data_IF_289060617834
#
_entry.id   IF_289060617834
#
_cell.length_a   1.000
_cell.length_b   1.000
_cell.length_c   1.000
_cell.angle_alpha   90.00
_cell.angle_beta   90.00
_cell.angle_gamma   90.00
#
_symmetry.space_group_name_H-M   'P 1'
#
loop_
_entity.id
_entity.type
_entity.pdbx_description
1 polymer ?
#
# COMPACT_ATOMS: atom_id res chain seq x y z
N UNK A 1 -62.45 -20.18 3.75
CA UNK A 1 -61.84 -18.83 2.77
C UNK A 1 -60.49 -18.64 4.23
N UNK A 2 -59.28 -19.57 4.41
CA UNK A 2 -58.73 -19.75 5.34
C UNK A 2 -57.55 -19.28 5.25
N UNK A 3 -57.21 -17.90 5.96
CA UNK A 3 -55.77 -17.34 5.50
C UNK A 3 -54.37 -18.82 6.54
N UNK A 4 -53.73 -19.29 5.54
CA UNK A 4 -52.69 -19.90 6.16
C UNK A 4 -51.63 -18.70 6.09
N UNK A 5 -51.10 -18.31 7.31
CA UNK A 5 -49.87 -17.10 8.18
C UNK A 5 -48.89 -18.13 7.91
N UNK A 6 -48.01 -17.48 7.21
CA UNK A 6 -46.38 -18.63 6.49
C UNK A 6 -45.70 -17.77 7.68
N UNK A 7 -44.87 -18.56 8.32
CA UNK A 7 -43.92 -18.47 9.52
C UNK A 7 -42.96 -18.52 8.62
N UNK A 8 -42.35 -17.05 9.09
CA UNK A 8 -41.05 -16.63 8.49
C UNK A 8 -39.87 -17.19 9.52
N UNK A 9 -39.18 -18.69 9.34
CA UNK A 9 -38.37 -19.28 10.03
C UNK A 9 -37.34 -18.54 9.92
N UNK A 10 -37.29 -17.35 10.84
CA UNK A 10 -35.40 -16.94 10.82
C UNK A 10 -34.43 -18.35 11.30
N UNK A 11 -33.51 -18.09 10.48
CA UNK A 11 -33.03 -19.31 10.55
C UNK A 11 -31.87 -18.59 11.82
N UNK A 12 -31.24 -19.61 12.78
CA UNK A 12 -30.99 -18.91 14.17
C UNK A 12 -29.89 -18.25 13.48
N UNK A 13 -29.24 -17.32 14.26
CA UNK A 13 -27.70 -16.81 14.11
C UNK A 13 -26.61 -18.01 14.54
N UNK A 14 -25.97 -17.95 14.10
CA UNK A 14 -25.02 -19.06 14.30
C UNK A 14 -24.34 -18.81 15.95
N UNK A 15 -24.32 -19.07 16.96
CA UNK A 15 -23.66 -18.25 18.27
C UNK A 15 -22.29 -18.43 17.85
N UNK A 16 -21.58 -17.31 18.46
CA UNK A 16 -19.90 -16.57 18.82
C UNK A 16 -19.78 -18.01 19.87
N UNK A 17 -18.86 -18.89 19.88
CA UNK A 17 -18.21 -19.47 20.66
C UNK A 17 -16.91 -19.67 21.47
N UNK A 18 -16.28 -18.80 20.82
CA UNK A 18 -15.26 -18.00 20.93
C UNK A 18 -14.43 -17.36 19.90
N UNK A 19 -13.78 -16.63 20.71
CA UNK A 19 -13.05 -15.21 19.97
C UNK A 19 -11.55 -15.05 20.25
N UNK A 20 -10.70 -15.33 19.31
CA UNK A 20 -9.17 -15.81 19.30
C UNK A 20 -8.42 -14.31 18.75
N UNK A 21 -8.18 -13.56 19.79
CA UNK A 21 -7.53 -12.44 18.94
C UNK A 21 -6.14 -12.49 18.79
N UNK A 22 -5.18 -12.34 17.70
CA UNK A 22 -3.58 -11.72 17.66
C UNK A 22 -3.35 -10.67 17.87
N UNK A 23 -2.40 -10.34 18.64
CA UNK A 23 -1.90 -8.89 19.11
C UNK A 23 -0.33 -9.04 19.48
N UNK A 24 -0.14 -8.14 18.71
CA UNK A 24 1.40 -7.61 18.70
C UNK A 24 1.43 -5.93 19.26
N UNK A 25 1.69 -5.53 20.29
CA UNK A 25 1.78 -4.76 21.45
C UNK A 25 0.06 -3.96 21.57
N UNK A 26 0.34 -2.96 21.24
CA UNK A 26 -0.96 -1.83 20.89
C UNK A 26 -1.81 -2.85 19.91
N UNK A 27 -1.74 -3.48 18.87
CA UNK A 27 -2.30 -3.40 17.35
C UNK A 27 -2.77 -4.84 17.49
N UNK A 28 -4.26 -4.70 16.82
CA UNK A 28 -4.73 -6.06 16.69
C UNK A 28 -4.81 -6.62 15.58
N UNK A 29 -3.94 -7.75 15.00
CA UNK A 29 -3.47 -8.10 13.68
C UNK A 29 -4.47 -9.25 13.13
N UNK A 30 -5.25 -9.91 13.89
CA UNK A 30 -6.43 -10.96 13.16
C UNK A 30 -7.25 -11.49 15.06
N UNK A 31 -8.60 -11.52 14.08
CA UNK A 31 -9.28 -12.21 15.27
C UNK A 31 -9.77 -13.17 14.34
N UNK A 32 -10.21 -14.54 15.41
CA UNK A 32 -10.70 -15.71 14.20
C UNK A 32 -12.31 -16.17 15.24
N UNK A 33 -13.39 -15.66 14.57
CA UNK A 33 -14.28 -15.91 15.47
C UNK A 33 -14.81 -18.04 15.25
N UNK A 34 -14.88 -18.23 15.68
CA UNK A 34 -15.38 -19.71 16.17
C UNK A 34 -16.71 -19.83 16.11
N UNK A 35 -17.52 -20.48 15.96
CA UNK A 35 -19.32 -20.65 15.83
C UNK A 35 -19.37 -22.04 16.24
N UNK A 36 -20.63 -21.68 16.86
CA UNK A 36 -20.91 -23.55 17.56
C UNK A 36 -21.15 -24.15 16.45
N UNK A 37 -21.48 -23.72 15.00
CA UNK A 37 -21.61 -25.15 14.00
C UNK A 37 -20.25 -25.46 13.76
N UNK A 38 -19.10 -25.18 14.42
CA UNK A 38 -17.95 -25.67 14.13
C UNK A 38 -17.06 -24.96 12.97
N UNK A 39 -17.42 -23.73 12.72
CA UNK A 39 -16.89 -22.79 11.73
C UNK A 39 -16.21 -21.98 12.19
N UNK A 40 -15.03 -21.46 11.44
CA UNK A 40 -14.00 -20.17 11.54
C UNK A 40 -14.35 -19.72 10.68
N UNK A 41 -14.24 -17.90 11.24
CA UNK A 41 -14.43 -17.10 10.48
C UNK A 41 -12.67 -16.34 11.01
N UNK A 42 -12.22 -16.09 9.86
CA UNK A 42 -10.61 -15.05 9.98
C UNK A 42 -11.02 -13.63 9.72
N UNK A 43 -10.86 -12.86 10.59
CA UNK A 43 -10.68 -11.17 10.56
C UNK A 43 -9.80 -10.39 10.39
N UNK A 44 -8.75 -10.21 9.21
CA UNK A 44 -7.95 -9.60 9.46
C UNK A 44 -7.54 -7.87 8.87
N UNK A 45 -7.15 -7.42 9.92
CA UNK A 45 -7.05 -5.30 9.70
C UNK A 45 -6.78 -5.41 8.34
N UNK A 46 -5.56 -6.02 7.55
CA UNK A 46 -5.90 -5.61 5.82
C UNK A 46 -7.05 -6.27 4.98
N UNK A 47 -7.60 -7.25 5.73
CA UNK A 47 -8.43 -7.64 4.99
C UNK A 47 -9.86 -6.74 4.77
N UNK A 48 -10.05 -6.46 6.23
CA UNK A 48 -11.29 -5.27 6.77
C UNK A 48 -10.63 -4.32 5.79
N UNK A 49 -9.78 -3.49 6.09
CA UNK A 49 -9.21 -2.09 4.94
C UNK A 49 -9.46 -1.99 3.31
N UNK A 50 -8.99 -3.37 2.50
CA UNK A 50 -9.16 -3.63 1.54
C UNK A 50 -10.43 -3.82 1.38
N UNK A 51 -11.84 -4.02 1.99
CA UNK A 51 -13.14 -4.04 1.66
C UNK A 51 -13.72 -5.53 1.29
N UNK A 52 -12.89 -6.34 2.06
CA UNK A 52 -13.07 -8.16 1.91
C UNK A 52 -13.61 -8.71 2.84
N UNK A 53 -14.43 -8.45 3.73
CA UNK A 53 -14.93 -9.26 4.90
C UNK A 53 -16.47 -9.71 4.90
N UNK A 54 -16.98 -8.88 3.91
CA UNK A 54 -18.66 -8.74 3.41
C UNK A 54 -18.91 -9.91 2.11
N UNK A 55 -18.56 -10.62 1.88
CA UNK A 55 -18.96 -11.10 0.65
C UNK A 55 -20.28 -11.75 0.71
N UNK A 56 -21.15 -10.82 -0.75
CA UNK A 56 -22.99 -11.47 -0.60
C UNK A 56 -22.17 -12.18 -1.94
N UNK A 57 -23.64 -13.26 -1.73
CA UNK A 57 -23.44 -14.33 -1.96
C UNK A 57 -23.47 -14.64 -3.49
N UNK A 58 -23.66 -13.58 -3.86
CA UNK A 58 -23.60 -13.69 -5.32
C UNK A 58 -23.45 -13.12 -6.92
N UNK A 59 -22.02 -13.20 -6.70
CA UNK A 59 -21.56 -12.59 -7.90
C UNK A 59 -20.40 -13.64 -8.81
N UNK A 60 -21.03 -14.06 -10.32
CA UNK A 60 -20.44 -14.12 -11.23
C UNK A 60 -19.02 -13.79 -11.51
N UNK A 61 -17.71 -14.94 -11.23
CA UNK A 61 -16.53 -14.13 -11.79
C UNK A 61 -15.88 -13.70 -12.78
N UNK A 62 -15.43 -12.75 -12.73
CA UNK A 62 -15.01 -12.11 -14.31
C UNK A 62 -13.90 -12.56 -14.48
N UNK A 63 -13.45 -12.72 -16.03
CA UNK A 63 -12.22 -12.99 -16.71
C UNK A 63 -11.20 -11.88 -16.29
N UNK A 64 -10.23 -12.57 -16.54
CA UNK A 64 -8.51 -11.86 -15.73
C UNK A 64 -8.67 -10.23 -16.31
N UNK A 65 -8.71 -10.38 -17.70
CA UNK A 65 -8.85 -9.10 -19.05
C UNK A 65 -10.26 -8.20 -18.28
N UNK A 66 -10.95 -8.76 -17.78
CA UNK A 66 -12.12 -7.93 -17.38
C UNK A 66 -11.72 -7.51 -15.94
N UNK A 67 -11.06 -7.74 -15.04
CA UNK A 67 -10.40 -7.17 -13.82
C UNK A 67 -9.84 -6.03 -13.78
N UNK A 68 -8.82 -5.93 -14.66
CA UNK A 68 -7.75 -4.92 -14.91
C UNK A 68 -8.60 -3.64 -15.79
N UNK A 69 -9.47 -3.91 -16.17
CA UNK A 69 -10.22 -2.59 -17.06
C UNK A 69 -11.75 -2.16 -16.33
N UNK A 70 -11.76 -3.15 -15.49
CA UNK A 70 -13.54 -2.40 -15.11
C UNK A 70 -13.39 -1.28 -13.70
N UNK A 71 -13.96 -0.60 -13.98
CA UNK A 71 -14.07 1.04 -12.71
C UNK A 71 -15.06 0.43 -12.44
N UNK A 72 -14.83 0.34 -10.79
CA UNK A 72 -16.55 -0.03 -10.07
C UNK A 72 -15.65 -0.29 -8.71
N UNK A 73 -16.77 -0.91 -7.08
CA UNK A 73 -16.26 0.57 -6.52
C UNK A 73 -15.06 1.06 -5.59
N UNK A 74 -13.79 0.28 -6.11
CA UNK A 74 -12.61 0.21 -5.28
C UNK A 74 -12.00 1.29 -5.91
N UNK A 75 -13.00 2.49 -6.32
CA UNK A 75 -11.80 3.99 -7.19
C UNK A 75 -10.63 4.24 -6.22
N UNK A 76 -10.96 4.14 -5.15
CA UNK A 76 -9.87 5.29 -4.49
C UNK A 76 -8.41 3.54 -4.59
N UNK A 77 -8.91 2.51 -4.19
CA UNK A 77 -7.55 1.30 -4.35
C UNK A 77 -6.82 1.46 -5.87
N UNK A 78 -8.26 1.27 -6.75
CA UNK A 78 -7.54 1.81 -8.09
C UNK A 78 -6.40 3.04 -8.44
N UNK A 79 -7.34 4.18 -8.36
CA UNK A 79 -6.58 4.92 -8.35
C UNK A 79 -4.94 5.44 -7.23
N UNK A 80 -5.13 4.96 -6.40
CA UNK A 80 -4.18 4.45 -5.36
C UNK A 80 -2.55 3.34 -6.05
N UNK A 81 -3.54 2.61 -6.72
CA UNK A 81 -2.24 1.67 -7.66
C UNK A 81 -1.90 2.88 -8.94
N UNK A 82 -2.47 3.06 -9.37
CA UNK A 82 -2.19 4.35 -10.61
C UNK A 82 -1.11 5.19 -10.27
N UNK A 83 -1.41 5.62 -9.31
CA UNK A 83 -0.50 7.11 -9.22
C UNK A 83 0.45 6.47 -8.96
N UNK A 84 0.94 5.55 -7.67
CA UNK A 84 1.64 4.96 -7.46
C UNK A 84 2.57 4.14 -8.76
N UNK A 85 2.05 3.61 -9.74
CA UNK A 85 2.80 3.15 -11.02
C UNK A 85 3.26 4.13 -11.74
N UNK A 86 2.14 5.57 -11.74
CA UNK A 86 2.69 6.50 -12.63
C UNK A 86 4.07 7.04 -12.03
N UNK A 87 3.94 7.58 -10.49
CA UNK A 87 5.09 8.41 -9.67
C UNK A 87 6.16 7.30 -9.91
N UNK A 88 5.93 5.75 -9.63
CA UNK A 88 6.98 4.99 -10.13
C UNK A 88 7.73 4.85 -11.50
N UNK A 89 7.17 5.38 -12.46
CA UNK A 89 7.73 5.05 -13.70
C UNK A 89 8.40 6.96 -14.32
N UNK A 90 7.75 7.68 -13.60
CA UNK A 90 8.83 8.97 -13.89
C UNK A 90 10.00 8.61 -12.95
N UNK A 91 10.13 8.28 -11.69
CA UNK A 91 11.23 8.11 -11.12
C UNK A 91 11.85 6.90 -11.77
N UNK A 92 11.75 5.68 -12.45
CA UNK A 92 12.52 5.26 -13.35
C UNK A 92 12.87 5.39 -14.42
N UNK A 93 12.11 6.49 -14.99
CA UNK A 93 12.69 6.72 -16.60
C UNK A 93 13.30 7.44 -16.83
N UNK A 94 14.44 8.67 -15.75
CA UNK A 94 15.75 9.16 -15.79
C UNK A 94 16.64 8.44 -15.82
N UNK A 95 16.41 7.11 -14.57
CA UNK A 95 17.47 6.41 -14.19
C UNK A 95 17.68 5.64 -15.78
N UNK A 96 16.68 4.93 -15.96
CA UNK A 96 17.26 3.88 -16.89
C UNK A 96 17.99 4.45 -17.98
N UNK A 97 17.69 5.87 -18.48
CA UNK A 97 19.30 6.61 -19.27
C UNK A 97 20.25 6.77 -18.41
N UNK A 98 19.91 7.32 -17.32
CA UNK A 98 21.76 7.38 -16.77
C UNK A 98 22.53 5.66 -16.75
N UNK A 99 21.91 4.71 -16.52
CA UNK A 99 21.91 3.33 -16.84
C UNK A 99 22.35 2.86 -17.28
N UNK A 100 21.57 2.86 -18.44
CA UNK A 100 21.53 2.62 -19.93
C UNK A 100 21.51 3.90 -21.04
N UNK A 101 22.43 4.14 -21.06
CA UNK A 101 22.13 5.69 -22.22
C UNK A 101 21.72 5.10 -23.62
N UNK A 102 20.79 6.01 -23.88
CA UNK A 102 20.30 6.13 -25.55
C UNK A 102 19.02 4.96 -25.68
N UNK A 103 18.61 4.37 -24.43
CA UNK A 103 17.94 3.54 -24.45
C UNK A 103 16.25 4.66 -24.72
N UNK A 104 16.34 5.53 -23.90
CA UNK A 104 15.18 6.21 -23.43
C UNK A 104 15.09 7.57 -24.72
N UNK A 105 14.38 8.25 -25.09
CA UNK A 105 14.30 9.60 -26.25
C UNK A 105 15.15 10.88 -25.73
N UNK A 106 15.79 11.40 -26.76
CA UNK A 106 16.47 12.75 -26.84
C UNK A 106 16.17 13.67 -25.35
N UNK A 107 14.96 13.84 -25.28
CA UNK A 107 14.27 15.05 -23.98
C UNK A 107 14.36 14.12 -23.18
N UNK A 108 15.43 13.58 -22.50
CA UNK A 108 15.17 13.14 -21.14
C UNK A 108 17.01 13.16 -21.20
N UNK A 109 17.76 14.40 -21.63
CA UNK A 109 19.24 14.35 -21.51
C UNK A 109 19.15 15.88 -20.90
N UNK A 110 18.25 16.84 -20.48
CA UNK A 110 18.26 17.69 -19.60
C UNK A 110 18.09 18.01 -17.98
N UNK A 111 19.02 18.70 -17.42
CA UNK A 111 19.12 18.48 -16.02
C UNK A 111 17.70 18.73 -15.35
N UNK A 112 17.15 20.07 -16.18
CA UNK A 112 15.99 20.51 -15.25
C UNK A 112 14.68 19.75 -15.67
N UNK A 113 14.67 19.06 -16.93
CA UNK A 113 13.88 18.33 -17.28
C UNK A 113 13.57 16.88 -16.55
N UNK A 114 14.94 16.13 -16.04
CA UNK A 114 15.04 15.15 -15.08
C UNK A 114 14.80 15.51 -14.29
N UNK A 115 14.67 16.28 -13.18
CA UNK A 115 14.31 17.30 -12.20
C UNK A 115 12.96 17.75 -11.77
N UNK A 116 12.26 17.76 -13.27
CA UNK A 116 10.70 18.25 -13.26
C UNK A 116 10.31 16.71 -13.12
N UNK A 117 10.88 16.05 -13.79
CA UNK A 117 9.93 14.34 -13.79
C UNK A 117 9.85 13.81 -12.57
N UNK A 118 11.36 13.85 -11.78
CA UNK A 118 10.98 13.25 -10.39
C UNK A 118 10.17 13.87 -9.36
N UNK A 119 9.98 15.59 -9.71
CA UNK A 119 9.02 15.43 -9.12
C UNK A 119 8.01 15.72 -9.41
N UNK A 120 7.40 15.98 -10.45
CA UNK A 120 6.04 14.99 -10.72
C UNK A 120 5.68 13.69 -10.31
N UNK A 121 6.63 13.09 -10.23
CA UNK A 121 6.55 11.67 -9.84
C UNK A 121 6.30 12.01 -8.52
N UNK A 122 7.32 12.64 -7.56
CA UNK A 122 6.91 12.37 -5.94
C UNK A 122 5.48 13.22 -5.60
N UNK A 123 4.88 13.79 -6.28
CA UNK A 123 3.78 14.69 -6.41
C UNK A 123 2.19 13.35 -6.57
N UNK A 124 2.77 12.40 -7.43
CA UNK A 124 2.13 11.05 -7.39
C UNK A 124 2.08 9.85 -6.17
N UNK A 125 3.06 10.15 -6.07
CA UNK A 125 3.63 9.06 -4.88
C UNK A 125 2.59 9.94 -4.01
N UNK A 126 2.44 11.11 -3.58
CA UNK A 126 2.31 11.88 -1.94
C UNK A 126 0.50 11.63 -2.25
N UNK A 127 0.38 11.68 -3.57
CA UNK A 127 -1.63 11.54 -3.98
C UNK A 127 -1.59 10.41 -3.50
N UNK A 128 -1.07 9.28 -4.25
CA UNK A 128 -1.42 8.17 -3.39
C UNK A 128 -1.33 7.48 -1.96
N UNK A 129 -0.01 7.82 -1.65
CA UNK A 129 -0.37 7.84 0.12
C UNK A 129 -1.07 8.55 0.83
N UNK A 130 -1.18 9.57 0.29
CA UNK A 130 -3.00 10.27 0.70
C UNK A 130 -3.81 9.02 0.73
N UNK A 131 -4.33 8.69 -0.24
CA UNK A 131 -5.52 7.86 -0.90
C UNK A 131 -5.14 6.54 -0.14
N UNK A 132 -3.94 6.20 0.31
CA UNK A 132 -3.74 5.19 1.01
C UNK A 132 -4.25 5.26 2.36
N UNK A 133 -3.96 6.23 3.11
CA UNK A 133 -4.71 7.15 4.63
C UNK A 133 -6.07 7.32 4.36
N UNK A 134 -6.72 7.23 3.24
CA UNK A 134 -8.05 7.62 3.06
C UNK A 134 -9.07 6.41 2.98
N UNK A 135 -8.35 5.45 2.61
CA UNK A 135 -8.20 3.75 2.62
C UNK A 135 -8.70 3.39 4.39
N UNK A 136 -7.53 3.42 5.01
CA UNK A 136 -7.70 3.03 5.79
C UNK A 136 -8.84 4.41 6.57
N UNK A 137 -8.89 5.15 6.50
CA UNK A 137 -9.62 6.29 7.76
C UNK A 137 -11.55 5.80 7.31
N UNK A 138 -11.10 5.23 5.95
CA UNK A 138 -12.88 4.91 5.78
C UNK A 138 -13.37 3.40 5.40
N UNK A 139 -12.53 2.40 5.97
CA UNK A 139 -12.08 1.33 6.40
C UNK A 139 -13.95 0.25 6.62
N UNK A 140 -14.34 0.67 7.84
CA UNK A 140 -16.31 0.22 8.11
C UNK A 140 -17.02 0.95 6.87
N UNK A 141 -16.87 2.02 6.60
CA UNK A 141 -17.64 2.57 5.67
C UNK A 141 -17.69 1.75 4.08
N UNK A 142 -16.26 1.21 3.78
CA UNK A 142 -15.67 0.83 2.18
C UNK A 142 -16.73 -0.80 2.68
N UNK A 143 -16.23 -1.40 3.70
CA UNK A 143 -17.04 -3.09 4.01
C UNK A 143 -18.37 -2.63 4.07
N UNK A 144 -19.30 -1.72 4.56
CA UNK A 144 -20.39 -1.74 4.60
C UNK A 144 -20.92 -1.65 3.00
N UNK A 145 -20.74 -0.36 2.37
CA UNK A 145 -20.94 -0.09 1.33
C UNK A 145 -20.95 -1.71 0.20
N UNK A 146 -20.09 -2.31 0.41
CA UNK A 146 -19.59 -3.81 -0.50
C UNK A 146 -20.20 -5.05 0.42
N UNK A 147 -20.66 -4.96 1.21
CA UNK A 147 -21.70 -5.81 1.91
C UNK A 147 -23.16 -5.49 1.09
N UNK A 148 -23.47 -4.27 0.81
CA UNK A 148 -24.05 -3.73 0.31
C UNK A 148 -25.56 -2.98 1.35
N UNK A 149 -24.86 -2.32 2.63
CA UNK A 149 -25.74 -1.99 3.42
C UNK A 149 -25.09 -0.21 3.58
N UNK A 150 -25.70 0.37 3.66
CA UNK A 150 -25.93 2.27 3.79
C UNK A 150 -25.00 2.11 5.22
N UNK A 151 -23.94 3.19 4.46
CA UNK A 151 -23.15 3.77 5.61
C UNK A 151 -23.59 3.94 6.99
N UNK A 152 -23.16 3.70 8.11
CA UNK A 152 -23.81 4.63 9.30
C UNK A 152 -22.61 5.75 9.39
N UNK A 153 -21.62 5.77 8.90
CA UNK A 153 -20.94 7.20 9.35
C UNK A 153 -20.37 7.50 7.49
N UNK A 154 -20.30 9.28 7.76
CA UNK A 154 -20.18 10.02 6.40
C UNK A 154 -18.27 9.24 6.27
N UNK A 155 -18.49 9.85 5.12
CA UNK A 155 -17.10 10.00 4.67
C UNK A 155 -16.11 10.73 5.46
N UNK A 156 -15.13 10.53 5.61
CA UNK A 156 -13.80 11.35 6.61
C UNK A 156 -13.14 11.02 5.93
N UNK A 157 -12.57 12.66 5.67
CA UNK A 157 -11.09 12.66 4.99
C UNK A 157 -10.05 12.86 5.73
N UNK A 158 -10.40 12.96 7.26
CA UNK A 158 -9.15 12.33 7.86
C UNK A 158 -9.54 12.17 9.32
N UNK A 159 -8.96 11.23 10.14
CA UNK A 159 -9.39 10.35 11.38
C UNK A 159 -7.75 10.17 11.94
N UNK A 160 -7.36 10.64 13.14
CA UNK A 160 -6.31 9.96 14.03
C UNK A 160 -7.09 8.82 14.93
N UNK A 161 -6.20 7.88 13.88
CA UNK A 161 -6.20 6.35 14.53
C UNK A 161 -4.80 5.99 14.74
N UNK A 162 -3.95 6.08 15.40
CA UNK A 162 -2.96 5.88 15.65
C UNK A 162 -2.44 4.46 16.32
N UNK A 163 -3.92 4.12 17.34
CA UNK A 163 -3.83 2.87 17.55
C UNK A 163 -4.11 1.02 16.28
N UNK A 164 -4.17 1.52 15.21
CA UNK A 164 -4.40 0.69 13.98
C UNK A 164 -3.13 0.74 13.25
N UNK A 165 -2.20 -0.57 13.03
CA UNK A 165 -1.25 -1.25 12.91
C UNK A 165 -1.23 0.00 11.12
N UNK A 166 -2.35 -0.46 10.30
CA UNK A 166 -2.29 -0.11 9.04
C UNK A 166 -2.69 1.39 8.47
N UNK A 167 -3.11 2.42 10.02
CA UNK A 167 -3.28 3.67 9.93
C UNK A 167 -1.87 4.27 10.08
N UNK A 168 -1.03 4.08 11.09
CA UNK A 168 0.14 4.38 11.37
C UNK A 168 1.24 3.91 10.19
N UNK A 169 1.48 2.97 9.54
CA UNK A 169 2.07 2.42 8.49
C UNK A 169 1.45 3.61 7.07
N UNK A 170 0.32 4.20 7.33
CA UNK A 170 0.01 4.86 5.25
C UNK A 170 0.09 6.06 6.25
N UNK A 171 -0.06 6.96 7.23
CA UNK A 171 0.39 8.16 7.87
C UNK A 171 2.07 8.30 7.82
N UNK A 172 3.11 7.00 8.49
CA UNK A 172 3.94 7.47 7.93
C UNK A 172 4.80 7.26 6.71
N UNK A 173 4.26 6.69 5.60
CA UNK A 173 4.25 6.83 4.58
C UNK A 173 4.55 8.05 3.64
N UNK A 174 2.71 8.29 4.56
CA UNK A 174 2.82 9.85 3.93
C UNK A 174 3.63 10.65 4.27
N UNK A 175 3.90 10.82 5.52
CA UNK A 175 5.11 11.67 5.85
C UNK A 175 6.70 11.50 5.32
N UNK A 176 6.86 10.40 4.89
CA UNK A 176 7.63 9.96 3.99
C UNK A 176 7.66 10.58 2.74
N UNK A 177 6.55 10.47 2.04
CA UNK A 177 6.76 11.11 0.63
C UNK A 177 6.64 12.82 0.72
N UNK A 178 6.10 13.70 1.69
CA UNK A 178 6.10 15.38 1.84
C UNK A 178 7.43 15.22 1.92
N UNK A 179 8.46 14.83 3.01
CA UNK A 179 9.69 14.71 3.04
C UNK A 179 10.33 14.48 1.56
N UNK A 180 10.54 13.94 0.96
CA UNK A 180 10.43 13.60 -0.50
C UNK A 180 10.42 14.44 -1.82
N UNK A 181 9.14 14.84 -1.25
CA UNK A 181 8.63 16.20 -2.39
C UNK A 181 9.58 17.22 -1.82
N UNK A 182 9.59 17.48 -1.00
CA UNK A 182 10.57 18.65 -0.26
C UNK A 182 11.57 18.91 -0.99
N UNK A 183 12.45 17.32 -0.92
CA UNK A 183 13.56 16.97 -1.55
C UNK A 183 13.54 17.09 -3.10
N UNK A 184 12.50 16.55 -3.59
CA UNK A 184 12.88 17.00 -5.13
C UNK A 184 12.60 18.37 -5.79
N UNK A 185 11.62 18.96 -4.74
CA UNK A 185 11.18 20.43 -4.99
C UNK A 185 12.54 21.61 -4.60
N UNK A 186 13.35 21.15 -3.62
CA UNK A 186 14.74 21.98 -3.22
C UNK A 186 15.80 21.35 -4.22
N UNK A 187 15.58 20.03 -5.11
CA UNK A 187 16.84 19.85 -5.84
C UNK A 187 16.35 20.57 -7.25
N UNK A 188 15.31 21.30 -7.60
CA UNK A 188 14.68 22.57 -8.64
C UNK A 188 15.45 24.06 -8.55
N UNK A 189 16.01 23.74 -7.26
CA UNK A 189 16.40 25.74 -6.88
C UNK A 189 17.81 26.07 -7.04
N UNK A 190 17.97 26.56 -8.13
CA UNK A 190 19.42 26.67 -8.90
C UNK A 190 20.13 27.64 -7.45
N UNK A 191 21.61 27.54 -7.02
CA UNK A 191 22.20 28.27 -6.64
C UNK A 191 22.19 27.89 -4.97
N UNK A 192 22.02 26.42 -5.03
CA UNK A 192 21.84 26.45 -3.11
C UNK A 192 23.45 25.47 -2.90
N UNK A 193 23.87 26.29 -1.82
CA UNK A 193 25.38 25.96 -1.28
C UNK A 193 25.26 24.62 -0.02
N UNK A 194 26.75 23.99 -0.26
CA UNK A 194 26.55 23.06 0.15
C UNK A 194 25.90 22.53 1.35
N UNK A 195 25.74 23.43 1.92
CA UNK A 195 25.15 23.30 3.96
C UNK A 195 23.80 23.45 3.07
N UNK A 196 23.07 23.95 2.47
CA UNK A 196 21.54 24.69 1.85
C UNK A 196 21.35 22.62 0.97
N UNK A 197 22.29 22.31 0.69
CA UNK A 197 22.18 20.95 -0.21
C UNK A 197 21.60 19.78 0.56
N UNK A 198 22.62 20.16 1.92
CA UNK A 198 22.57 18.91 2.74
C UNK A 198 21.35 18.95 3.66
N UNK A 199 20.95 20.33 4.25
CA UNK A 199 19.56 20.05 5.30
C UNK A 199 18.40 20.56 4.39
N UNK A 200 18.33 21.04 2.77
CA UNK A 200 17.03 20.68 2.31
C UNK A 200 16.94 19.63 1.25
N UNK A 201 18.16 19.43 0.56
CA UNK A 201 18.43 17.90 -0.08
C UNK A 201 18.33 16.97 0.61
N UNK A 202 19.22 16.48 1.23
CA UNK A 202 19.67 14.86 1.56
C UNK A 202 18.85 15.02 2.70
N UNK A 203 19.42 16.12 4.12
CA UNK A 203 18.21 15.87 5.18
C UNK A 203 16.87 15.10 5.37
N UNK A 204 16.12 15.92 4.26
CA UNK A 204 14.86 15.36 3.89
C UNK A 204 14.71 13.96 2.81
N UNK A 205 15.86 13.83 2.33
CA UNK A 205 15.67 12.36 1.18
C UNK A 205 16.13 11.22 2.68
N UNK A 206 16.77 11.37 3.42
CA UNK A 206 17.31 10.37 4.63
C UNK A 206 15.65 10.22 5.20
N UNK A 207 15.26 11.48 5.78
CA UNK A 207 14.37 10.86 6.49
C UNK A 207 13.19 10.66 5.84
N UNK A 208 12.78 10.85 5.06
CA UNK A 208 11.95 10.08 3.52
C UNK A 208 12.11 8.60 3.43
N UNK A 209 13.46 8.36 3.32
CA UNK A 209 13.64 6.90 3.11
C UNK A 209 13.56 5.69 4.50
N UNK A 210 13.88 6.23 5.60
CA UNK A 210 13.71 6.27 7.06
C UNK A 210 12.19 5.72 7.08
N UNK A 211 11.62 6.98 7.25
CA UNK A 211 9.41 6.79 7.03
C UNK A 211 9.20 5.22 6.22
N UNK A 212 9.62 4.93 4.89
CA UNK A 212 9.22 4.31 3.94
C UNK A 212 9.79 2.66 4.74
N UNK A 213 11.11 2.47 5.27
CA UNK A 213 11.45 1.48 5.59
C UNK A 213 10.51 1.48 6.85
N UNK A 214 10.39 1.91 7.37
CA UNK A 214 9.38 2.05 8.91
C UNK A 214 8.16 1.75 8.59
N UNK A 215 7.40 2.51 7.70
CA UNK A 215 5.95 1.78 7.06
C UNK A 215 6.30 0.43 6.46
N UNK A 216 6.95 -0.14 5.77
CA UNK A 216 6.83 -1.21 5.28
C UNK A 216 7.45 -2.11 6.07
N UNK A 217 7.83 -1.92 7.35
CA UNK A 217 8.06 -2.61 8.36
C UNK A 217 6.74 -2.88 9.38
N UNK A 218 6.29 -1.82 9.24
CA UNK A 218 4.54 -1.87 10.45
C UNK A 218 3.90 -2.90 8.62
N UNK A 219 4.01 -2.64 7.54
CA UNK A 219 3.21 -3.26 6.74
C UNK A 219 3.78 -4.88 6.43
N UNK A 220 5.00 -5.37 6.40
CA UNK A 220 5.47 -7.07 6.86
C UNK A 220 4.84 -7.26 7.97
N UNK A 221 4.86 -6.59 9.14
CA UNK A 221 4.43 -7.25 10.34
C UNK A 221 2.49 -7.43 10.48
N UNK A 222 1.80 -6.30 9.94
CA UNK A 222 0.23 -6.69 9.57
C UNK A 222 0.01 -7.90 8.77
N UNK A 223 1.08 -8.07 7.66
CA UNK A 223 0.52 -9.23 6.54
C UNK A 223 1.07 -10.67 7.29
N UNK A 224 2.26 -10.15 8.02
CA UNK A 224 2.74 -12.09 8.22
C UNK A 224 1.98 -12.09 9.73
N UNK A 225 1.48 -11.03 10.64
CA UNK A 225 1.43 -11.23 11.89
C UNK A 225 1.99 -11.70 12.95
N UNK A 226 3.70 -11.61 12.21
CA UNK A 226 4.95 -11.94 13.09
C UNK A 226 5.60 -11.03 11.84
N UNK A 227 6.86 -10.64 13.15
CA UNK A 227 8.09 -10.14 11.97
C UNK A 227 8.38 -10.89 10.48
N UNK A 228 8.50 -12.06 10.81
CA UNK A 228 8.00 -12.34 8.97
C UNK A 228 7.48 -13.51 9.23
N UNK A 229 6.68 -14.19 8.04
CA UNK A 229 6.27 -15.07 7.51
C UNK A 229 6.68 -15.46 5.95
N UNK A 230 6.58 -16.70 5.48
CA UNK A 230 6.87 -17.23 4.43
C UNK A 230 5.37 -17.30 3.89
N UNK A 231 4.95 -16.40 2.93
CA UNK A 231 3.57 -16.75 2.51
C UNK A 231 3.62 -16.59 0.90
N UNK A 232 3.95 -17.23 -0.14
CA UNK A 232 4.45 -17.06 -1.52
C UNK A 232 2.96 -17.02 -2.08
N UNK A 233 1.79 -17.75 -1.88
CA UNK A 233 0.80 -18.03 -2.69
C UNK A 233 -0.14 -17.12 -2.72
N UNK A 234 0.24 -15.84 -1.74
CA UNK A 234 -0.56 -14.73 -1.28
C UNK A 234 -0.64 -13.70 -2.21
N UNK A 235 -0.91 -12.99 -2.62
CA UNK A 235 -0.33 -11.73 -3.33
C UNK A 235 -0.28 -10.99 -2.55
N UNK A 236 -1.27 -10.81 -1.37
CA UNK A 236 -1.15 -9.84 -0.29
C UNK A 236 1.04 -9.41 0.22
N UNK A 237 1.22 -10.52 0.01
CA UNK A 237 2.45 -10.82 0.58
C UNK A 237 3.27 -10.49 -0.16
N UNK A 238 3.36 -10.28 -1.36
CA UNK A 238 4.10 -10.20 -2.44
C UNK A 238 3.91 -8.94 -2.33
N UNK A 239 3.12 -8.26 -2.37
CA UNK A 239 2.95 -6.72 -2.45
C UNK A 239 3.43 -5.70 -1.26
N UNK A 240 3.57 -6.18 0.07
CA UNK A 240 4.51 -6.18 1.15
C UNK A 240 5.86 -6.09 1.27
N UNK A 241 6.09 -7.34 0.18
CA UNK A 241 7.57 -7.79 0.10
C UNK A 241 8.09 -7.01 -1.04
N UNK A 242 7.69 -6.97 -1.98
CA UNK A 242 8.34 -5.88 -2.89
C UNK A 242 8.40 -4.13 -2.40
N UNK A 243 7.22 -3.69 -2.22
CA UNK A 243 7.58 -2.42 -1.31
C UNK A 243 8.39 -2.51 -0.45
N UNK A 244 8.76 -3.40 0.45
CA UNK A 244 9.79 -3.68 1.30
C UNK A 244 11.33 -3.59 0.86
N UNK A 245 11.25 -4.37 -0.68
CA UNK A 245 12.56 -4.11 -0.94
C UNK A 245 12.83 -2.91 -1.94
N UNK A 246 11.91 -2.21 -2.40
CA UNK A 246 11.59 -0.96 -3.03
C UNK A 246 12.30 0.01 -2.22
N UNK A 247 11.64 0.23 -0.52
CA UNK A 247 12.46 0.59 0.54
C UNK A 247 13.37 0.88 0.47
N UNK A 248 14.37 -0.57 0.51
CA UNK A 248 15.48 -1.07 1.19
C UNK A 248 16.32 -0.25 -0.18
N UNK A 249 16.35 -0.43 -1.47
CA UNK A 249 16.59 -0.29 -2.67
C UNK A 249 16.63 1.30 -2.12
N UNK A 250 15.77 2.61 -1.57
CA UNK A 250 15.77 3.81 -2.05
C UNK A 250 16.58 3.82 -0.71
N UNK A 251 16.31 3.12 0.16
CA UNK A 251 17.60 3.64 1.72
C UNK A 251 19.19 3.89 0.58
N UNK A 252 19.21 2.78 0.09
CA UNK A 252 20.41 2.41 -0.40
C UNK A 252 21.07 3.32 -1.36
N UNK A 253 20.39 3.66 -2.42
CA UNK A 253 20.82 5.15 -2.95
C UNK A 253 20.65 6.53 -1.93
N UNK A 254 19.75 6.83 -1.06
CA UNK A 254 20.11 7.72 -0.35
C UNK A 254 21.38 7.96 0.42
N UNK A 255 21.97 6.66 0.54
CA UNK A 255 23.28 6.47 1.16
C UNK A 255 24.04 6.70 0.05
N UNK A 256 24.19 6.55 -0.95
CA UNK A 256 25.16 6.74 -1.47
C UNK A 256 25.09 8.48 -2.62
N UNK A 257 23.95 8.90 -1.95
CA UNK A 257 23.99 10.67 -2.19
C UNK A 257 24.54 11.79 -1.46
N UNK A 258 25.13 11.07 -0.16
CA UNK A 258 25.48 11.58 1.02
C UNK A 258 26.79 12.07 0.63
N UNK A 259 27.09 13.46 0.60
CA UNK A 259 28.51 14.11 -0.10
C UNK A 259 29.30 13.97 0.74
N UNK A 260 30.30 13.22 0.00
CA UNK A 260 31.47 14.19 1.53
C UNK A 260 32.36 14.92 1.46
N UNK A 261 32.50 15.29 2.75
CA UNK A 261 32.77 17.23 2.59
C UNK A 261 33.98 17.23 2.21
N UNK A 262 34.88 16.41 1.98
CA UNK A 262 36.11 16.33 1.85
C UNK A 262 36.27 16.72 -0.25
N UNK A 263 35.54 16.21 -1.02
CA UNK A 263 35.51 16.25 -2.18
C UNK A 263 34.27 16.96 -3.04
N UNK A 264 33.03 17.38 -2.24
CA UNK A 264 32.02 17.84 -2.56
C UNK A 264 31.33 17.25 -3.72
N UNK A 265 32.15 15.90 -4.11
CA UNK A 265 30.84 15.25 -5.66
C UNK A 265 30.38 13.93 -4.63
N UNK A 266 29.15 13.70 -5.29
CA UNK A 266 28.55 12.31 -4.94
C UNK A 266 29.13 10.69 -4.76
N UNK A 267 28.86 10.41 -3.46
CA UNK A 267 29.74 9.07 -3.34
C UNK A 267 30.02 8.51 -4.84
N UNK A 268 28.62 7.75 -5.31
CA UNK A 268 28.76 7.07 -6.59
C UNK A 268 27.64 7.43 -7.56
N UNK A 269 27.49 8.32 -8.89
CA UNK A 269 26.17 8.09 -9.51
C UNK A 269 25.41 6.90 -10.03
N UNK A 270 26.72 6.23 -10.41
CA UNK A 270 26.12 5.06 -10.94
C UNK A 270 25.07 4.21 -10.01
N UNK A 271 25.81 4.24 -8.91
CA UNK A 271 24.87 3.66 -8.10
C UNK A 271 23.69 4.19 -7.63
N UNK A 272 23.31 5.44 -7.24
CA UNK A 272 22.68 6.50 -6.93
C UNK A 272 21.30 6.30 -8.08
N UNK A 273 21.24 6.14 -9.33
CA UNK A 273 20.68 6.06 -10.52
C UNK A 273 20.20 3.97 -10.35
N UNK A 274 21.22 3.43 -10.15
CA UNK A 274 20.56 1.85 -10.05
C UNK A 274 19.91 1.56 -9.00
N UNK A 275 19.96 1.94 -7.82
CA UNK A 275 19.21 1.70 -6.51
C UNK A 275 18.00 2.25 -6.69
N UNK A 276 18.07 3.85 -7.20
CA UNK A 276 16.70 4.55 -7.20
C UNK A 276 15.67 3.92 -8.37
N UNK A 277 16.30 3.32 -9.61
CA UNK A 277 15.89 2.20 -10.50
C UNK A 277 15.01 1.39 -10.21
N UNK A 278 15.91 0.27 -9.12
CA UNK A 278 15.74 -1.02 -8.34
C UNK A 278 14.23 -0.67 -7.24
N UNK A 279 14.57 0.23 -6.94
CA UNK A 279 13.18 0.61 -5.68
C UNK A 279 12.09 1.35 -7.16
N UNK A 280 12.53 1.95 -7.71
CA UNK A 280 11.06 2.40 -8.35
C UNK A 280 10.35 1.22 -9.19
N UNK A 281 11.51 0.02 -9.64
CA UNK A 281 10.70 -0.39 -10.11
C UNK A 281 9.90 -2.09 -9.37
N UNK A 282 10.47 -2.30 -7.79
CA UNK A 282 9.53 -3.03 -7.05
C UNK A 282 8.62 -2.10 -6.76
N UNK A 283 8.15 -0.85 -6.35
CA UNK A 283 7.25 0.51 -6.30
C UNK A 283 6.05 0.32 -7.33
N UNK A 284 6.43 -0.03 -8.50
CA UNK A 284 5.75 -0.55 -9.79
C UNK A 284 4.81 -1.67 -9.62
N UNK A 285 5.89 -2.79 -9.35
CA UNK A 285 5.02 -4.18 -9.16
C UNK A 285 4.47 -4.75 -8.30
N UNK A 286 4.81 -3.61 -6.93
CA UNK A 286 3.89 -3.73 -5.43
C UNK A 286 2.98 -2.64 -6.35
N UNK A 287 2.70 -1.69 -7.02
CA UNK A 287 1.01 -0.97 -6.92
C UNK A 287 0.58 -1.89 -8.08
N UNK A 288 1.11 -2.63 -9.10
CA UNK A 288 0.14 -3.16 -9.83
C UNK A 288 0.02 -4.52 -9.41
N UNK A 289 1.00 -5.47 -8.21
CA UNK A 289 0.05 -6.37 -7.86
C UNK A 289 -1.26 -6.46 -6.95
N UNK A 290 -1.32 -5.08 -6.53
CA UNK A 290 -2.71 -4.59 -5.76
C UNK A 290 -3.86 -4.64 -6.61
N UNK A 291 -3.32 -4.24 -7.65
CA UNK A 291 -4.78 -4.44 -8.99
C UNK A 291 -5.31 -5.95 -8.52
N UNK A 292 -4.71 -7.35 -8.99
CA UNK A 292 -5.82 -8.47 -8.63
C UNK A 292 -5.86 -8.65 -7.33
N UNK A 293 -5.16 -7.84 -6.36
CA UNK A 293 -5.18 -8.17 -5.05
C UNK A 293 -6.90 -7.44 -4.00
N UNK A 294 -7.23 -7.02 -5.56
CA UNK A 294 -8.48 -5.84 -4.63
C UNK A 294 -9.43 -6.93 -5.30
N UNK A 295 -8.91 -8.14 -6.31
CA UNK A 295 -10.16 -8.39 -6.71
C UNK A 295 -10.31 -10.22 -6.47
N UNK A 296 -9.35 -10.90 -5.65
CA UNK A 296 -9.56 -11.77 -5.22
C UNK A 296 -10.05 -12.13 -3.95
N UNK A 297 -10.38 -11.42 -3.15
CA UNK A 297 -11.17 -11.31 -1.53
C UNK A 297 -12.92 -11.57 -2.05
N UNK A 298 -13.28 -11.07 -3.31
CA UNK A 298 -14.82 -11.12 -3.24
C UNK A 298 -15.21 -12.39 -3.41
N UNK A 299 -14.06 -13.46 -3.32
CA UNK A 299 -14.88 -14.84 -3.03
C UNK A 299 -15.29 -14.73 -1.54
N UNK A 300 -16.70 -15.17 -1.27
CA UNK A 300 -17.13 -15.00 0.21
C UNK A 300 -15.89 -16.07 0.86
N UNK A 301 -15.57 -15.05 1.74
CA UNK A 301 -14.75 -15.83 3.19
C UNK A 301 -15.09 -17.22 3.48
N UNK A 302 -14.15 -18.03 3.16
CA UNK A 302 -14.83 -19.30 2.99
C UNK A 302 -15.05 -20.12 4.32
N UNK A 303 -16.29 -20.49 4.90
CA UNK A 303 -16.75 -20.93 5.99
C UNK A 303 -15.89 -22.01 5.81
N UNK A 304 -14.53 -22.41 6.39
CA UNK A 304 -14.05 -23.87 6.41
C UNK A 304 -14.76 -24.32 7.46
N UNK A 305 -15.89 -25.07 7.02
CA UNK A 305 -15.98 -26.07 7.59
C UNK A 305 -14.97 -27.41 8.07
N UNK A 306 -14.32 -27.00 9.45
CA UNK A 306 -13.41 -28.72 9.75
C UNK A 306 -14.49 -29.69 9.90
N UNK A 307 -14.43 -30.53 8.98
CA UNK A 307 -14.74 -31.95 9.03
C UNK A 307 -14.44 -32.22 10.13
N UNK A 308 -14.86 -32.86 11.01
CA UNK A 308 -14.68 -33.34 12.95
C UNK A 308 -14.27 -34.66 12.10
N UNK A 309 -13.29 -35.15 11.80
CA UNK A 309 -12.77 -36.57 11.48
C UNK A 309 -12.89 -37.39 13.17
N UNK A 310 -13.95 -37.49 13.45
CA UNK A 310 -14.45 -39.01 14.15
C UNK A 310 -13.30 -40.04 14.14
#
# INVERSE_FOLDING_TARGET
MALTSGSNKQQPQPVIDRIKSTKLGPFVLKISHHFSDGSVYHWTSRAHRKGSGHGAINQTSPTLSQRLLVFRPTFLSWCMAMLFMIGAACFAAPCINEVWPGLISHWLEDVDTINIVFFVGSIFFTSAAYLQLLEVVNADRRAELEAGVTPTNPFTWFSWQPNQIGWLSAFIQLVGTLFFNLNTFDVMLSDLNWLQQDLLIWTPDIIGCVCFLVASGLAVIEECHSFWAWKPRSISWWVVMVNMLGSIAFMVAGVFTLVLPSSQEVLDLYQINLWTLVGAACFFVGAYLTLPEMTQWKRPAMLVRQQAHN
#
